data_IF_748996625692
#
_entry.id   IF_748996625692
#
_cell.length_a   1.000
_cell.length_b   1.000
_cell.length_c   1.000
_cell.angle_alpha   90.00
_cell.angle_beta   90.00
_cell.angle_gamma   90.00
#
_symmetry.space_group_name_H-M   'P 1'
#
loop_
_entity.id
_entity.type
_entity.pdbx_description
1 polymer ?
#
# COMPACT_ATOMS: atom_id res chain seq x y z
N UNK A 1 29.28 39.27 -41.61
CA UNK A 1 29.08 39.86 -39.95
C UNK A 1 29.84 39.33 -38.63
N UNK A 2 30.16 40.30 -38.07
CA UNK A 2 30.92 39.59 -36.66
C UNK A 2 29.93 38.99 -35.73
N UNK A 3 30.54 38.22 -35.30
CA UNK A 3 29.73 37.08 -34.02
C UNK A 3 28.91 37.51 -33.16
N UNK A 4 29.23 38.89 -32.81
CA UNK A 4 29.01 39.71 -31.90
C UNK A 4 27.89 40.13 -32.27
N UNK A 5 27.37 40.32 -33.49
CA UNK A 5 26.09 41.26 -34.15
C UNK A 5 25.05 40.12 -33.75
N UNK A 6 25.39 38.84 -35.02
CA UNK A 6 24.55 37.71 -34.83
C UNK A 6 23.81 37.57 -33.08
N UNK A 7 25.06 37.20 -32.45
CA UNK A 7 24.50 37.15 -30.85
C UNK A 7 23.43 38.15 -30.33
N UNK A 8 23.85 39.36 -30.44
CA UNK A 8 22.44 40.25 -30.36
C UNK A 8 21.35 40.38 -30.73
N UNK A 9 21.00 39.17 -31.93
CA UNK A 9 20.07 39.76 -33.10
C UNK A 9 19.27 38.60 -32.68
N UNK A 10 20.02 37.02 -32.41
CA UNK A 10 19.85 35.63 -31.76
C UNK A 10 18.83 35.30 -30.40
N UNK A 11 19.65 36.59 -29.31
CA UNK A 11 19.36 36.31 -28.27
C UNK A 11 17.85 36.36 -27.55
N UNK A 12 17.25 37.44 -28.59
CA UNK A 12 15.57 37.85 -28.21
C UNK A 12 15.13 36.99 -28.63
N UNK A 13 15.56 36.23 -29.63
CA UNK A 13 14.69 35.40 -30.96
C UNK A 13 14.18 34.12 -30.09
N UNK A 14 15.38 33.89 -29.21
CA UNK A 14 15.60 32.28 -28.28
C UNK A 14 14.86 32.81 -27.14
N UNK A 15 15.10 34.00 -26.50
CA UNK A 15 13.98 34.00 -25.21
C UNK A 15 12.60 34.23 -25.74
N UNK A 16 12.31 34.58 -27.00
CA UNK A 16 11.07 34.75 -26.95
C UNK A 16 10.62 33.22 -27.17
N UNK A 17 10.78 32.15 -28.37
CA UNK A 17 11.13 30.99 -28.49
C UNK A 17 10.43 30.30 -27.27
N UNK A 18 11.44 30.56 -26.13
CA UNK A 18 11.76 29.77 -24.88
C UNK A 18 10.48 30.01 -24.42
N UNK A 19 9.79 31.49 -24.48
CA UNK A 19 8.85 31.71 -23.54
C UNK A 19 7.32 31.31 -23.78
N UNK A 20 7.64 31.16 -25.24
CA UNK A 20 6.34 30.61 -26.37
C UNK A 20 6.00 28.90 -25.81
N UNK A 21 7.22 28.15 -26.14
CA UNK A 21 7.22 26.76 -25.54
C UNK A 21 7.20 26.63 -24.52
N UNK A 22 7.17 27.45 -23.32
CA UNK A 22 7.29 27.19 -21.95
C UNK A 22 5.82 27.23 -21.26
N UNK A 23 5.11 28.64 -21.99
CA UNK A 23 3.75 28.70 -21.30
C UNK A 23 2.85 29.01 -22.39
N UNK A 24 2.93 28.39 -23.63
CA UNK A 24 1.63 28.23 -24.62
C UNK A 24 1.60 26.66 -24.84
N UNK A 25 3.10 26.68 -24.67
CA UNK A 25 2.50 24.31 -25.38
C UNK A 25 2.64 23.93 -23.84
N UNK A 26 2.52 24.48 -22.91
CA UNK A 26 2.18 24.16 -21.32
C UNK A 26 3.41 23.22 -20.77
N UNK A 27 4.16 23.27 -21.26
CA UNK A 27 5.67 21.97 -20.96
C UNK A 27 5.77 22.46 -19.06
N UNK A 28 5.87 23.49 -18.83
CA UNK A 28 5.60 23.83 -17.59
C UNK A 28 4.29 23.48 -16.47
N UNK A 29 3.35 23.39 -17.10
CA UNK A 29 2.25 23.13 -16.49
C UNK A 29 2.12 21.73 -16.30
N UNK A 30 2.38 20.94 -17.44
CA UNK A 30 2.76 19.46 -17.20
C UNK A 30 3.56 19.02 -16.04
N UNK A 31 4.65 19.61 -16.23
CA UNK A 31 5.72 18.95 -14.73
C UNK A 31 5.24 19.39 -13.83
N UNK A 32 4.50 20.75 -13.67
CA UNK A 32 4.25 21.23 -12.20
C UNK A 32 3.07 20.48 -11.87
N UNK A 33 1.74 19.87 -12.37
CA UNK A 33 0.92 18.81 -12.67
C UNK A 33 1.61 17.58 -12.30
N UNK A 34 2.36 16.95 -12.92
CA UNK A 34 2.87 15.75 -12.59
C UNK A 34 3.99 15.64 -11.16
N UNK A 35 4.49 16.83 -10.70
CA UNK A 35 5.05 16.62 -9.56
C UNK A 35 4.02 17.45 -8.94
N UNK A 36 3.23 17.88 -8.38
CA UNK A 36 1.99 18.01 -7.79
C UNK A 36 1.37 16.88 -7.35
N UNK A 37 0.83 16.25 -8.45
CA UNK A 37 0.54 14.85 -8.16
C UNK A 37 1.24 13.80 -7.39
N UNK A 38 2.56 13.96 -7.51
CA UNK A 38 3.38 12.64 -7.24
C UNK A 38 3.48 13.63 -5.61
N UNK A 39 3.40 14.47 -5.05
CA UNK A 39 3.61 15.25 -4.15
C UNK A 39 2.19 14.70 -3.28
N UNK A 40 0.91 15.26 -4.06
CA UNK A 40 -0.22 14.75 -3.54
C UNK A 40 -0.16 13.20 -3.33
N UNK A 41 -0.06 12.56 -4.30
CA UNK A 41 0.08 11.32 -3.72
C UNK A 41 0.56 10.76 -2.46
N UNK A 42 1.49 11.42 -1.76
CA UNK A 42 2.09 11.19 -0.51
C UNK A 42 1.17 11.95 0.43
N UNK A 43 0.21 12.54 0.25
CA UNK A 43 -0.77 12.97 1.27
C UNK A 43 -1.82 12.81 1.03
N UNK A 44 -2.18 11.68 1.15
CA UNK A 44 -3.59 11.11 1.41
C UNK A 44 -4.64 11.64 0.75
N UNK A 45 -4.83 10.87 -0.33
CA UNK A 45 -6.26 10.68 -0.75
C UNK A 45 -6.98 9.76 -0.25
N UNK A 46 -8.91 11.18 0.46
CA UNK A 46 -9.59 10.40 1.33
C UNK A 46 -10.09 9.36 0.78
N UNK A 47 -9.76 8.05 1.05
CA UNK A 47 -10.34 6.87 0.47
C UNK A 47 -11.80 6.65 0.66
N UNK A 48 -12.72 7.41 -0.68
CA UNK A 48 -14.26 7.80 -0.27
C UNK A 48 -14.38 6.17 -0.44
N UNK A 49 -14.80 5.35 0.64
CA UNK A 49 -15.30 3.88 1.14
C UNK A 49 -16.66 3.97 -0.25
N UNK A 50 -16.98 3.49 -1.43
CA UNK A 50 -17.60 3.94 -2.11
C UNK A 50 -18.65 2.32 -1.32
N UNK A 51 -19.18 2.55 -0.74
CA UNK A 51 -19.80 1.55 0.19
C UNK A 51 -20.90 0.60 -0.94
N UNK A 52 -20.37 -0.48 -1.54
CA UNK A 52 -20.81 -1.47 -2.73
C UNK A 52 -21.80 -1.93 -1.69
N UNK A 53 -23.41 -1.60 -1.14
CA UNK A 53 -24.11 -3.01 -0.97
C UNK A 53 -23.51 -4.47 -1.91
N UNK A 54 -22.34 -5.51 -1.11
CA UNK A 54 -22.23 -6.63 -2.03
C UNK A 54 -23.48 -7.13 -1.81
N UNK A 55 -23.93 -7.77 -2.51
CA UNK A 55 -25.01 -9.00 -2.57
C UNK A 55 -24.54 -10.09 -2.46
N UNK A 56 -24.64 -10.87 -1.45
CA UNK A 56 -23.69 -11.85 -0.82
C UNK A 56 -23.31 -13.04 -2.39
N UNK A 57 -24.04 -13.03 -3.36
CA UNK A 57 -23.79 -13.69 -3.90
C UNK A 57 -22.48 -13.02 -5.43
N UNK A 58 -22.66 -12.14 -5.37
CA UNK A 58 -21.12 -11.40 -6.07
C UNK A 58 -20.42 -11.49 -5.62
N UNK A 59 -20.29 -11.23 -3.86
CA UNK A 59 -18.68 -11.47 -3.39
C UNK A 59 -18.13 -12.77 -3.31
N UNK A 60 -19.44 -13.89 -3.50
CA UNK A 60 -18.63 -15.29 -3.58
C UNK A 60 -17.96 -15.38 -5.12
N UNK A 61 -18.40 -14.94 -6.45
CA UNK A 61 -18.12 -15.09 -7.17
C UNK A 61 -16.91 -14.37 -7.51
N UNK A 62 -16.94 -13.17 -7.07
CA UNK A 62 -15.52 -12.43 -6.82
C UNK A 62 -14.61 -13.07 -5.95
N UNK A 63 -14.79 -13.73 -5.75
CA UNK A 63 -13.82 -14.44 -4.36
C UNK A 63 -13.37 -15.46 -5.32
N UNK A 64 -13.70 -16.35 -5.62
CA UNK A 64 -13.87 -17.56 -6.26
C UNK A 64 -13.08 -17.09 -7.54
N UNK A 65 -13.22 -16.16 -8.28
CA UNK A 65 -12.48 -15.36 -9.53
C UNK A 65 -10.89 -14.93 -8.96
N UNK A 66 -11.12 -14.25 -7.66
CA UNK A 66 -9.91 -13.49 -7.33
C UNK A 66 -8.95 -14.83 -6.62
N UNK A 67 -9.37 -16.06 -6.58
CA UNK A 67 -8.77 -17.27 -6.06
C UNK A 67 -8.10 -18.14 -7.00
N UNK A 68 -8.81 -18.06 -8.29
CA UNK A 68 -8.45 -18.53 -9.27
C UNK A 68 -7.12 -17.99 -10.43
N UNK A 69 -7.40 -16.31 -10.26
CA UNK A 69 -6.06 -15.68 -10.78
C UNK A 69 -5.23 -15.77 -9.61
N UNK A 70 -5.14 -15.62 -7.97
CA UNK A 70 -4.09 -15.90 -7.57
C UNK A 70 -3.28 -17.33 -7.91
N UNK A 71 -4.28 -18.34 -8.08
CA UNK A 71 -3.55 -19.87 -7.99
C UNK A 71 -2.58 -19.64 -9.30
N UNK A 72 -3.24 -18.81 -10.71
CA UNK A 72 -2.68 -19.06 -11.91
C UNK A 72 -1.05 -18.25 -11.59
N UNK A 73 -0.83 -17.30 -10.60
CA UNK A 73 0.02 -16.36 -11.13
C UNK A 73 0.94 -17.07 -10.09
N UNK A 74 0.73 -17.61 -8.86
CA UNK A 74 1.43 -18.19 -8.44
C UNK A 74 1.99 -19.68 -9.16
N UNK A 75 1.11 -19.96 -9.93
CA UNK A 75 1.99 -21.34 -11.27
C UNK A 75 2.79 -21.03 -12.22
N UNK A 76 2.51 -19.67 -12.73
CA UNK A 76 2.94 -19.08 -13.83
C UNK A 76 4.57 -18.81 -13.19
N UNK A 77 4.97 -18.20 -12.07
CA UNK A 77 5.81 -17.66 -11.05
C UNK A 77 6.73 -18.73 -10.85
N UNK A 78 6.23 -19.75 -10.70
CA UNK A 78 6.82 -21.33 -10.00
C UNK A 78 7.51 -21.74 -11.50
N UNK A 79 6.69 -21.86 -12.66
CA UNK A 79 6.80 -22.83 -13.50
C UNK A 79 7.96 -22.03 -14.47
N UNK A 80 8.46 -21.27 -14.70
CA UNK A 80 9.42 -20.74 -15.65
C UNK A 80 10.70 -20.20 -14.01
N UNK A 81 10.86 -20.11 -13.16
CA UNK A 81 11.99 -19.66 -12.09
C UNK A 81 12.86 -21.08 -12.15
N UNK A 82 14.12 -20.33 -12.31
CA UNK A 82 15.40 -21.14 -11.63
C UNK A 82 15.52 -22.58 -12.31
N UNK A 83 15.52 -23.17 -13.70
CA UNK A 83 15.61 -24.41 -14.49
C UNK A 83 14.80 -25.09 -13.33
N UNK A 84 14.01 -25.53 -13.01
CA UNK A 84 13.03 -26.38 -12.65
C UNK A 84 13.27 -26.42 -11.01
N UNK A 85 13.68 -25.39 -10.11
CA UNK A 85 13.82 -25.16 -8.62
C UNK A 85 12.50 -24.24 -7.94
N UNK A 86 12.70 -25.02 -7.61
CA UNK A 86 11.12 -24.24 -6.79
C UNK A 86 11.53 -23.11 -5.95
N UNK A 87 12.10 -21.87 -5.69
CA UNK A 87 11.87 -21.52 -4.79
C UNK A 87 10.94 -20.77 -3.85
N UNK A 88 10.01 -21.17 -3.93
CA UNK A 88 9.46 -21.46 -2.76
C UNK A 88 9.26 -22.35 -1.89
N UNK A 89 9.52 -24.03 -2.27
CA UNK A 89 9.89 -24.72 -1.51
C UNK A 89 9.99 -24.80 0.37
N UNK A 90 9.05 -24.74 1.18
CA UNK A 90 9.02 -24.60 2.53
C UNK A 90 8.46 -23.22 2.74
N UNK A 91 7.71 -22.68 1.87
CA UNK A 91 7.48 -21.49 2.20
C UNK A 91 5.77 -21.80 2.10
N UNK A 92 5.19 -21.28 3.60
CA UNK A 92 3.76 -21.12 3.62
C UNK A 92 3.03 -20.15 3.29
N UNK A 93 1.95 -20.27 2.21
CA UNK A 93 1.24 -18.50 2.75
C UNK A 93 0.91 -17.96 3.45
N UNK A 94 1.09 -16.78 3.80
CA UNK A 94 0.64 -16.09 4.83
C UNK A 94 -0.75 -15.93 4.53
N UNK A 95 -1.17 -16.93 5.84
CA UNK A 95 -2.95 -16.77 6.19
C UNK A 95 -3.76 -15.64 6.27
N UNK A 96 -3.52 -14.58 6.36
CA UNK A 96 -4.08 -13.27 6.44
C UNK A 96 -3.15 -12.01 6.04
N UNK A 97 -3.15 -11.65 4.55
CA UNK A 97 -2.74 -10.38 4.70
C UNK A 97 -2.84 -9.27 5.95
N UNK A 98 -2.13 -8.45 6.05
CA UNK A 98 -2.22 -7.63 6.77
C UNK A 98 -3.54 -6.54 6.39
N UNK A 99 -4.21 -6.50 7.31
CA UNK A 99 -5.47 -5.85 6.94
C UNK A 99 -4.69 -4.34 6.70
N UNK A 100 -5.10 -3.36 5.93
CA UNK A 100 -4.39 -2.26 5.74
C UNK A 100 -5.25 -1.01 6.47
N UNK A 101 -4.51 -1.06 7.83
CA UNK A 101 -4.77 -0.46 9.12
C UNK A 101 -3.94 -1.00 10.20
N UNK A 102 -3.64 -2.13 10.57
CA UNK A 102 -2.85 -2.92 10.95
C UNK A 102 -1.36 -2.70 11.01
N UNK A 103 -0.74 -1.71 10.77
CA UNK A 103 0.62 -1.16 10.94
C UNK A 103 1.78 -2.70 11.39
N UNK A 104 1.75 -4.13 11.22
CA UNK A 104 3.01 -4.61 11.45
C UNK A 104 4.24 -3.51 10.93
N UNK A 105 4.40 -2.03 11.67
CA UNK A 105 5.25 -1.84 12.19
C UNK A 105 6.80 -2.79 12.48
N UNK A 106 8.16 -2.82 11.88
CA UNK A 106 9.15 -3.82 12.79
C UNK A 106 8.81 -3.89 14.02
N UNK A 107 8.17 -3.06 14.53
CA UNK A 107 7.96 -2.75 16.43
C UNK A 107 6.54 -3.24 16.87
N UNK A 108 5.69 -3.91 16.05
CA UNK A 108 4.60 -4.06 16.38
C UNK A 108 4.73 -5.25 17.94
N UNK A 109 3.72 -5.12 18.63
CA UNK A 109 3.82 -5.73 20.10
C UNK A 109 3.24 -7.34 19.87
N UNK A 110 2.94 -7.34 18.64
CA UNK A 110 3.15 -8.80 18.22
C UNK A 110 3.77 -9.19 17.44
N UNK A 111 4.73 -8.91 17.24
CA UNK A 111 5.71 -8.75 16.38
C UNK A 111 6.37 -10.76 16.74
N UNK A 112 6.53 -11.83 16.10
CA UNK A 112 6.68 -13.17 16.44
C UNK A 112 5.75 -13.86 16.96
N UNK A 113 4.33 -13.37 17.32
CA UNK A 113 3.03 -14.48 17.97
C UNK A 113 2.65 -15.03 16.58
N UNK A 114 2.52 -16.29 16.63
CA UNK A 114 1.89 -17.15 15.97
C UNK A 114 0.10 -16.64 15.29
N UNK A 115 -0.46 -16.60 13.76
CA UNK A 115 -1.57 -15.40 13.89
C UNK A 115 -2.83 -16.59 14.13
N UNK A 116 -2.31 -18.18 14.59
CA UNK A 116 -3.23 -18.89 14.90
C UNK A 116 -3.03 -19.23 16.59
N UNK A 117 -2.59 -18.65 16.89
CA UNK A 117 -2.72 -18.79 18.42
C UNK A 117 -3.92 -18.65 19.25
N UNK A 118 -4.74 -19.28 20.00
CA UNK A 118 -5.94 -18.94 20.58
C UNK A 118 -5.44 -18.02 21.57
N UNK A 119 -4.27 -17.79 22.16
CA UNK A 119 -3.68 -16.35 23.14
C UNK A 119 -3.74 -17.25 24.53
N UNK A 120 -3.67 -16.18 25.42
CA UNK A 120 -3.69 -16.53 26.97
C UNK A 120 -5.11 -16.75 27.83
N UNK A 121 -5.61 -17.68 28.02
CA UNK A 121 -6.74 -17.74 28.56
C UNK A 121 -7.21 -16.53 29.71
N UNK A 122 -7.77 -15.55 29.72
CA UNK A 122 -7.86 -14.41 31.11
C UNK A 122 -8.73 -14.97 31.50
N UNK A 123 -9.77 -15.74 31.51
CA UNK A 123 -11.26 -15.77 32.44
C UNK A 123 -10.51 -15.28 33.88
N UNK A 124 -9.82 -16.39 33.85
CA UNK A 124 -9.61 -15.77 35.64
C UNK A 124 -9.10 -14.93 36.23
N UNK A 125 -8.34 -14.49 35.61
CA UNK A 125 -8.16 -13.04 35.94
C UNK A 125 -9.21 -11.65 36.12
N UNK A 126 -10.27 -12.37 35.12
CA UNK A 126 -11.78 -11.30 34.78
C UNK A 126 -12.32 -11.76 35.76
N UNK A 127 -12.21 -12.68 36.29
CA UNK A 127 -13.63 -13.28 37.50
C UNK A 127 -12.91 -12.90 38.76
N UNK A 128 -11.31 -12.53 38.40
CA UNK A 128 -10.68 -12.24 39.68
C UNK A 128 -11.09 -10.71 39.61
N UNK A 129 -10.96 -9.78 39.06
CA UNK A 129 -11.02 -8.61 38.73
C UNK A 129 -12.35 -7.71 38.84
N UNK A 130 -13.87 -8.62 38.53
CA UNK A 130 -14.99 -8.38 38.63
C UNK A 130 -15.63 -8.40 39.85
N UNK A 131 -15.20 -8.06 41.12
CA UNK A 131 -15.77 -7.93 42.52
C UNK A 131 -15.88 -9.28 43.21
N UNK A 132 -15.91 -10.41 42.51
CA UNK A 132 -16.49 -11.70 43.25
C UNK A 132 -15.54 -12.29 44.22
N UNK A 133 -14.37 -11.79 44.11
CA UNK A 133 -12.52 -12.42 44.72
C UNK A 133 -11.33 -11.54 45.43
N UNK A 134 -12.32 -10.20 45.02
CA UNK A 134 -10.93 -8.90 45.36
C UNK A 134 -11.33 -9.19 46.31
N UNK A 135 -12.36 -8.56 47.13
CA UNK A 135 -12.96 -8.45 48.80
C UNK A 135 -12.43 -9.47 49.31
N UNK A 136 -12.13 -10.87 48.91
CA UNK A 136 -11.41 -12.02 49.60
C UNK A 136 -9.56 -11.94 49.87
N UNK A 137 -9.17 -11.38 48.78
CA UNK A 137 -7.80 -11.35 48.41
C UNK A 137 -7.25 -9.67 49.31
N UNK A 138 -7.77 -9.14 49.22
CA UNK A 138 -7.30 -7.76 50.22
C UNK A 138 -7.63 -7.45 51.67
N UNK A 139 -8.54 -8.58 52.36
CA UNK A 139 -8.88 -8.99 53.51
C UNK A 139 -8.34 -10.12 53.93
N UNK A 140 -7.66 -10.48 53.34
CA UNK A 140 -7.12 -11.96 53.93
C UNK A 140 -5.69 -11.67 54.24
#
# INVERSE_FOLDING_TARGET
MKRAELKKVLKPLIKECIKEVIFEEGVLSGIITEVAAGLKSSYTQPIVERQVVATREVENVARRELEQVRKQVLEEINKDSYNGVNLFEGTEPISQGGTEGDNLAPNSPLAGTNPKDPGVDISGIVSLGRGANWNKLVNG
#
